data_IF_832766638962
#
_entry.id   IF_832766638962
#
_cell.length_a   1.000
_cell.length_b   1.000
_cell.length_c   1.000
_cell.angle_alpha   90.00
_cell.angle_beta   90.00
_cell.angle_gamma   90.00
#
_symmetry.space_group_name_H-M   'P 1'
#
loop_
_entity.id
_entity.type
_entity.pdbx_description
1 polymer ?
#
# COMPACT_ATOMS: atom_id res chain seq x y z
N UNK A 1 -11.79 -12.60 19.88
CA UNK A 1 -10.13 -12.58 20.14
C UNK A 1 -9.52 -14.14 19.67
N UNK A 2 -9.49 -13.58 17.94
CA UNK A 2 -8.48 -14.58 16.93
C UNK A 2 -8.40 -13.97 15.96
N UNK A 3 -7.26 -13.38 15.86
CA UNK A 3 -6.48 -13.45 14.49
C UNK A 3 -5.48 -14.07 14.70
N UNK A 4 -5.00 -14.71 13.64
CA UNK A 4 -3.87 -15.61 13.04
C UNK A 4 -2.55 -14.81 12.87
N UNK A 5 -2.38 -13.95 12.35
CA UNK A 5 -1.27 -13.17 11.91
C UNK A 5 -0.20 -12.80 13.23
N UNK A 6 1.01 -13.39 13.57
CA UNK A 6 2.13 -12.99 14.19
C UNK A 6 2.17 -11.44 14.42
N UNK A 7 2.48 -10.96 12.82
CA UNK A 7 2.28 -9.72 12.92
C UNK A 7 1.49 -8.76 13.51
N UNK A 8 0.10 -8.60 13.74
CA UNK A 8 -0.82 -8.14 13.88
C UNK A 8 -1.15 -7.88 15.82
N UNK A 9 -0.56 -9.02 16.42
CA UNK A 9 -0.94 -9.17 17.33
C UNK A 9 -0.62 -8.42 18.76
N UNK A 10 0.47 -7.61 18.31
CA UNK A 10 1.17 -6.48 19.06
C UNK A 10 0.62 -4.92 18.71
N UNK A 11 0.16 -4.63 18.12
CA UNK A 11 -0.60 -3.79 17.58
C UNK A 11 -2.02 -3.76 16.90
N UNK A 12 -2.58 -4.56 17.44
CA UNK A 12 -4.36 -4.68 16.89
C UNK A 12 -4.43 -4.99 15.35
N UNK A 13 -3.49 -5.05 14.68
CA UNK A 13 -3.63 -5.52 13.19
C UNK A 13 -2.95 -4.40 12.13
N UNK A 14 -2.40 -2.79 13.30
CA UNK A 14 -2.00 -2.23 12.29
C UNK A 14 -0.51 -2.69 11.24
N UNK A 15 -0.66 -2.55 10.00
CA UNK A 15 0.31 -2.55 9.00
C UNK A 15 1.20 -1.87 8.57
N UNK A 16 0.66 -1.05 9.81
CA UNK A 16 1.51 0.14 9.03
C UNK A 16 1.46 1.20 7.78
N UNK A 17 2.33 2.07 7.44
CA UNK A 17 2.49 3.09 5.67
C UNK A 17 2.70 1.26 4.89
N UNK A 18 1.95 1.25 4.00
CA UNK A 18 2.34 -0.11 2.74
C UNK A 18 1.73 0.95 1.51
N UNK A 19 3.23 1.02 0.56
CA UNK A 19 2.64 1.32 -0.71
C UNK A 19 1.87 0.15 -1.84
N UNK A 20 1.70 0.91 -2.96
CA UNK A 20 0.72 0.35 -4.23
C UNK A 20 1.55 -1.01 -4.47
N UNK A 21 1.21 -2.48 -4.13
CA UNK A 21 1.63 -3.80 -4.72
C UNK A 21 2.82 -4.37 -3.80
N UNK A 22 3.32 -3.40 -2.51
CA UNK A 22 3.32 -4.22 -1.34
C UNK A 22 2.53 -5.40 -0.67
N UNK A 23 1.23 -5.35 -0.95
CA UNK A 23 0.33 -6.67 -0.41
C UNK A 23 -0.22 -7.23 -1.85
N UNK A 24 -1.28 -8.30 -1.20
CA UNK A 24 -1.94 -8.94 -2.26
C UNK A 24 -2.67 -8.37 -2.99
N UNK A 25 -2.58 -8.44 -4.84
CA UNK A 25 -3.81 -7.61 -5.54
C UNK A 25 -5.49 -7.45 -5.27
N UNK A 26 -5.87 -8.16 -3.88
CA UNK A 26 -6.96 -7.76 -3.39
C UNK A 26 -7.26 -7.44 -2.22
N UNK A 27 -6.43 -7.11 -1.36
CA UNK A 27 -5.91 -6.29 -0.72
C UNK A 27 -5.60 -4.95 -1.27
N UNK A 28 -4.57 -4.51 -2.50
CA UNK A 28 -4.41 -3.17 -2.78
C UNK A 28 -5.74 -2.75 -3.45
N UNK A 29 -6.37 -3.81 -3.92
CA UNK A 29 -7.69 -2.98 -4.70
C UNK A 29 -8.58 -2.31 -3.30
N UNK A 30 -8.75 -3.35 -3.04
CA UNK A 30 -10.09 -3.14 -1.60
C UNK A 30 -9.31 -2.18 -0.86
N UNK A 31 -8.03 -1.42 -0.37
CA UNK A 31 -7.53 -0.27 0.51
C UNK A 31 -7.61 0.90 -0.62
N UNK A 32 -7.33 0.98 -2.16
CA UNK A 32 -7.30 1.43 -3.11
C UNK A 32 -8.94 2.14 -3.45
N UNK A 33 -9.87 0.88 -2.95
CA UNK A 33 -11.13 1.63 -3.24
C UNK A 33 -11.98 2.23 -2.45
N UNK A 34 -11.36 2.16 -1.27
CA UNK A 34 -12.15 2.64 0.42
C UNK A 34 -11.26 3.86 0.13
N UNK A 35 -11.91 4.86 1.25
CA UNK A 35 -11.70 5.95 1.84
C UNK A 35 -11.26 6.51 2.67
N UNK A 36 -10.49 7.52 2.88
CA UNK A 36 -9.43 7.46 4.11
C UNK A 36 -10.79 7.56 5.78
N UNK A 37 -10.71 6.88 6.67
CA UNK A 37 -10.63 6.95 7.59
C UNK A 37 -12.43 5.71 8.00
N UNK A 38 -12.42 4.96 6.51
CA UNK A 38 -13.16 3.91 5.98
C UNK A 38 -12.88 2.48 6.22
N UNK A 39 -13.66 1.31 6.90
CA UNK A 39 -13.11 -0.04 6.60
C UNK A 39 -13.87 -0.99 5.14
N UNK A 40 -12.93 -1.49 5.01
CA UNK A 40 -14.20 -2.82 3.73
C UNK A 40 -15.17 -3.22 4.57
N UNK A 41 -16.52 -2.90 4.08
CA UNK A 41 -17.90 -3.45 4.76
C UNK A 41 -18.07 -5.12 4.24
N UNK A 42 -16.45 -5.60 3.19
CA UNK A 42 -17.13 -6.73 2.55
C UNK A 42 -15.67 -7.33 3.18
N UNK A 43 -15.57 -8.51 4.06
CA UNK A 43 -13.89 -9.08 4.08
C UNK A 43 -13.27 -9.46 2.54
N UNK A 44 -12.40 -9.02 2.88
CA UNK A 44 -11.49 -9.34 1.53
C UNK A 44 -11.11 -10.77 1.59
N UNK A 45 -11.56 -11.01 0.86
CA UNK A 45 -10.36 -13.07 0.68
C UNK A 45 -9.37 -12.86 -0.29
N UNK A 46 -8.01 -13.38 0.51
CA UNK A 46 -6.81 -13.35 0.13
C UNK A 46 -6.56 -14.97 0.14
N UNK A 47 -5.34 -15.36 -0.49
CA UNK A 47 -4.59 -16.77 -0.24
C UNK A 47 -4.33 -17.27 1.21
N UNK A 48 -4.29 -16.06 2.33
CA UNK A 48 -4.40 -16.19 3.81
C UNK A 48 -5.90 -16.39 4.77
N UNK A 49 -6.56 -16.28 3.56
CA UNK A 49 -8.17 -16.32 4.49
C UNK A 49 -8.50 -14.79 4.24
N UNK A 50 -9.27 -14.45 5.40
CA UNK A 50 -10.59 -13.37 4.94
C UNK A 50 -9.91 -12.16 5.62
N UNK A 51 -9.84 -10.89 5.33
CA UNK A 51 -9.26 -9.95 5.62
C UNK A 51 -10.09 -8.96 5.96
N UNK A 52 -10.53 -7.85 6.77
CA UNK A 52 -11.08 -6.68 7.25
C UNK A 52 -9.78 -5.68 7.08
N UNK A 53 -9.91 -4.63 6.25
CA UNK A 53 -9.38 -3.50 6.19
C UNK A 53 -9.56 -2.43 6.41
N UNK A 54 -9.31 -1.47 7.01
CA UNK A 54 -9.40 -0.16 7.41
C UNK A 54 -8.04 0.81 6.84
N UNK A 55 -8.49 1.80 6.34
CA UNK A 55 -7.93 2.98 5.24
C UNK A 55 -7.75 4.30 6.76
N UNK A 56 -6.50 4.13 7.20
CA UNK A 56 -6.27 5.16 8.04
C UNK A 56 -6.09 6.19 7.58
N UNK A 57 -5.42 6.46 6.63
CA UNK A 57 -4.94 7.66 5.54
C UNK A 57 -4.38 7.15 4.88
N UNK A 58 -4.17 7.62 3.74
CA UNK A 58 -3.79 8.06 2.06
C UNK A 58 -3.03 8.88 1.87
N UNK A 59 -1.46 8.81 1.73
CA UNK A 59 -0.55 9.56 1.51
C UNK A 59 -0.31 9.35 -0.01
N UNK A 60 -0.67 10.50 -0.67
CA UNK A 60 -0.65 10.53 -2.31
C UNK A 60 0.55 10.97 -2.19
N UNK A 61 1.80 10.00 -2.27
CA UNK A 61 3.07 10.81 -2.51
C UNK A 61 2.91 11.64 -3.79
N UNK A 62 2.96 13.13 -3.78
CA UNK A 62 3.27 13.48 -4.96
C UNK A 62 4.14 13.04 -5.95
N UNK A 63 4.11 12.82 -7.19
CA UNK A 63 5.41 12.35 -7.85
C UNK A 63 6.22 14.07 -8.22
N UNK A 64 7.68 13.73 -7.37
CA UNK A 64 8.59 15.01 -7.99
C UNK A 64 8.10 15.43 -8.91
N UNK A 65 7.65 16.93 -9.03
CA UNK A 65 7.33 18.03 -10.29
C UNK A 65 8.46 17.44 -11.87
N UNK A 66 7.99 17.08 -13.14
CA UNK A 66 8.62 16.82 -13.93
C UNK A 66 9.95 17.26 -14.22
N UNK A 67 10.08 18.33 -13.51
CA UNK A 67 11.64 19.31 -13.98
C UNK A 67 12.37 18.38 -12.92
N UNK A 68 12.11 18.26 -11.19
CA UNK A 68 13.08 17.99 -10.90
C UNK A 68 13.28 16.19 -10.74
N UNK A 69 12.73 15.18 -11.71
CA UNK A 69 12.82 14.00 -12.00
C UNK A 69 13.96 14.09 -13.38
N UNK A 70 13.75 14.97 -14.46
CA UNK A 70 14.02 15.41 -15.47
C UNK A 70 16.10 15.18 -15.43
N UNK A 71 15.78 15.38 -14.95
CA UNK A 71 17.86 15.75 -14.27
C UNK A 71 18.30 14.21 -13.67
N UNK A 72 17.24 13.88 -12.89
CA UNK A 72 18.03 12.43 -12.57
C UNK A 72 17.53 11.35 -13.49
N UNK A 73 16.08 11.38 -14.61
CA UNK A 73 16.27 10.28 -15.28
C UNK A 73 16.79 10.66 -16.55
N UNK A 74 17.91 11.85 -17.16
CA UNK A 74 18.66 12.02 -18.01
C UNK A 74 19.85 11.32 -17.55
N UNK A 75 20.15 11.80 -16.33
CA UNK A 75 21.61 10.60 -15.57
C UNK A 75 21.69 9.25 -16.02
N UNK A 76 20.61 9.08 -15.04
CA UNK A 76 19.99 7.68 -15.62
C UNK A 76 20.12 7.17 -16.70
N UNK A 77 19.93 7.91 -17.69
CA UNK A 77 19.58 7.06 -19.00
C UNK A 77 21.03 7.16 -19.34
N UNK A 78 22.10 8.31 -19.30
CA UNK A 78 23.27 8.33 -20.08
C UNK A 78 23.88 7.24 -19.01
N UNK A 79 23.96 6.72 -17.94
CA UNK A 79 24.29 6.11 -16.85
C UNK A 79 24.42 4.52 -17.58
N UNK A 80 23.15 4.25 -18.26
CA UNK A 80 22.64 2.72 -18.38
C UNK A 80 23.39 3.11 -20.18
N UNK A 81 23.15 3.37 -20.67
CA UNK A 81 24.32 3.98 -22.17
C UNK A 81 25.47 3.20 -22.51
N UNK A 82 26.16 3.61 -21.41
CA UNK A 82 27.55 3.28 -21.12
C UNK A 82 28.00 2.44 -20.39
#
# INVERSE_FOLDING_TARGET
EHTSDPSGKTSGGDLGWFGPGQMVPEFDKAASALEVGKYTEQPVQSQFGWHVIKLEDKRTKQPPAFDDVKDQAKQAVIRDKY
#
